data_IF_701740020261
#
_entry.id   IF_701740020261
#
_cell.length_a   1.000
_cell.length_b   1.000
_cell.length_c   1.000
_cell.angle_alpha   90.00
_cell.angle_beta   90.00
_cell.angle_gamma   90.00
#
_symmetry.space_group_name_H-M   'P 1'
#
loop_
_entity.id
_entity.type
_entity.pdbx_description
1 polymer ?
#
# COMPACT_ATOMS: atom_id res chain seq x y z
N UNK A 1 -39.55 -40.45 -70.71
CA UNK A 1 -38.71 -39.44 -71.26
C UNK A 1 -38.72 -38.17 -71.74
N UNK A 2 -38.22 -37.80 -70.79
CA UNK A 2 -38.32 -35.97 -71.55
C UNK A 2 -37.27 -35.42 -70.88
N UNK A 3 -36.11 -34.91 -71.64
CA UNK A 3 -35.63 -34.33 -70.51
C UNK A 3 -35.53 -32.90 -71.57
N UNK A 4 -34.49 -32.00 -71.45
CA UNK A 4 -34.34 -30.70 -71.65
C UNK A 4 -35.33 -29.25 -71.43
N UNK A 5 -34.74 -27.87 -70.62
CA UNK A 5 -33.74 -27.23 -70.54
C UNK A 5 -33.94 -26.21 -71.38
N UNK A 6 -34.25 -25.02 -71.01
CA UNK A 6 -33.50 -23.54 -71.63
C UNK A 6 -33.27 -22.63 -70.32
N UNK A 7 -32.81 -22.44 -70.04
CA UNK A 7 -31.58 -21.22 -70.06
C UNK A 7 -32.75 -19.88 -70.01
N UNK A 8 -32.51 -18.80 -69.26
CA UNK A 8 -30.75 -17.86 -68.66
C UNK A 8 -31.11 -17.11 -67.66
N UNK A 9 -30.32 -16.26 -66.88
CA UNK A 9 -29.93 -15.90 -65.71
C UNK A 9 -30.13 -14.14 -65.75
N UNK A 10 -29.79 -12.88 -65.02
CA UNK A 10 -29.98 -12.87 -63.34
C UNK A 10 -30.76 -11.95 -63.53
N UNK A 11 -30.75 -11.53 -62.09
CA UNK A 11 -30.53 -10.07 -61.82
C UNK A 11 -30.15 -9.92 -60.45
N UNK A 12 -28.99 -9.16 -59.77
CA UNK A 12 -28.34 -8.89 -58.87
C UNK A 12 -29.51 -8.38 -58.11
N UNK A 13 -29.06 -8.32 -56.63
CA UNK A 13 -29.87 -7.86 -55.57
C UNK A 13 -28.83 -7.94 -54.06
N UNK A 14 -28.00 -8.13 -53.88
CA UNK A 14 -27.52 -8.06 -52.28
C UNK A 14 -27.94 -6.99 -51.66
N UNK A 15 -29.05 -6.63 -50.95
CA UNK A 15 -29.27 -5.75 -49.52
C UNK A 15 -28.73 -6.62 -48.16
N UNK A 16 -27.10 -6.19 -48.36
CA UNK A 16 -26.86 -6.78 -46.76
C UNK A 16 -27.73 -5.82 -45.73
N UNK A 17 -28.03 -6.22 -44.35
CA UNK A 17 -28.78 -5.97 -43.73
C UNK A 17 -27.64 -5.50 -42.65
N UNK A 18 -28.24 -4.28 -42.16
CA UNK A 18 -26.96 -3.35 -41.30
C UNK A 18 -26.97 -4.13 -39.65
N UNK A 19 -25.86 -4.87 -39.59
CA UNK A 19 -25.76 -5.18 -38.42
C UNK A 19 -25.13 -4.11 -37.28
N UNK A 20 -26.93 -4.01 -36.98
CA UNK A 20 -26.96 -2.96 -35.36
C UNK A 20 -27.06 -3.35 -34.84
N UNK A 21 -26.78 -3.91 -33.24
CA UNK A 21 -27.03 -3.80 -31.95
C UNK A 21 -26.29 -4.80 -31.47
N UNK A 22 -25.27 -5.34 -31.15
CA UNK A 22 -24.86 -5.19 -29.82
C UNK A 22 -23.52 -4.93 -29.16
N UNK A 23 -23.87 -3.83 -28.87
CA UNK A 23 -22.47 -3.08 -28.54
C UNK A 23 -22.71 -1.96 -27.15
N UNK A 24 -23.45 -2.87 -26.48
CA UNK A 24 -23.96 -2.18 -24.92
C UNK A 24 -24.07 -3.30 -23.91
N UNK A 25 -22.51 -3.25 -23.44
CA UNK A 25 -22.40 -4.01 -22.44
C UNK A 25 -20.75 -4.08 -22.20
N UNK A 26 -20.26 -2.22 -22.28
CA UNK A 26 -19.09 -2.03 -21.88
C UNK A 26 -18.93 -1.13 -20.93
N UNK A 27 -19.77 -0.52 -20.16
CA UNK A 27 -20.05 0.48 -19.17
C UNK A 27 -20.52 0.31 -18.09
N UNK A 28 -20.29 -0.02 -17.18
CA UNK A 28 -20.22 -0.07 -15.92
C UNK A 28 -18.32 -1.14 -15.38
N UNK A 29 -17.64 -0.29 -15.10
CA UNK A 29 -16.78 -0.72 -14.65
C UNK A 29 -15.86 1.14 -13.90
N UNK A 30 -16.46 0.96 -12.59
CA UNK A 30 -15.94 1.63 -11.91
C UNK A 30 -14.88 2.33 -11.93
N UNK A 31 -15.12 4.05 -12.14
CA UNK A 31 -14.09 4.98 -12.16
C UNK A 31 -14.35 5.26 -10.26
N UNK A 32 -13.44 4.28 -9.73
CA UNK A 32 -13.43 4.43 -8.16
C UNK A 32 -12.48 5.41 -8.14
N UNK A 33 -12.65 6.81 -7.55
CA UNK A 33 -12.31 7.69 -7.26
C UNK A 33 -11.11 7.44 -6.85
N UNK A 34 -10.04 7.10 -6.75
CA UNK A 34 -8.89 7.10 -6.32
C UNK A 34 -8.24 8.37 -5.38
N UNK A 35 -9.01 8.81 -4.48
CA UNK A 35 -8.92 10.38 -4.21
C UNK A 35 -7.08 9.67 -3.45
N UNK A 36 -6.14 10.57 -4.15
CA UNK A 36 -4.77 9.86 -3.61
C UNK A 36 -4.95 9.83 -2.09
N UNK A 37 -4.04 8.86 -1.39
CA UNK A 37 -3.79 8.85 -0.34
C UNK A 37 -2.99 10.09 -0.18
N UNK A 38 -3.64 11.03 0.51
CA UNK A 38 -2.78 12.18 1.04
C UNK A 38 -1.55 11.92 1.32
N UNK A 39 -0.47 12.58 0.54
CA UNK A 39 1.03 12.53 0.85
C UNK A 39 0.90 12.91 1.59
N UNK A 40 1.82 12.07 3.14
CA UNK A 40 2.29 12.26 3.97
C UNK A 40 3.33 13.85 3.78
N UNK A 41 3.03 14.63 5.14
CA UNK A 41 3.88 16.21 5.09
C UNK A 41 5.11 15.28 5.44
N UNK A 42 6.67 15.75 5.38
CA UNK A 42 7.59 15.87 5.82
C UNK A 42 8.08 15.25 7.32
N UNK A 43 7.32 16.09 8.11
CA UNK A 43 6.96 15.63 9.66
C UNK A 43 6.17 14.41 10.06
N UNK A 44 5.02 14.16 9.28
CA UNK A 44 4.60 12.85 9.00
C UNK A 44 5.25 11.42 8.40
N UNK A 45 6.02 11.96 7.56
CA UNK A 45 7.16 10.74 6.52
C UNK A 45 8.34 10.45 7.92
N UNK A 46 9.14 11.63 8.20
CA UNK A 46 9.86 11.27 9.80
C UNK A 46 9.27 10.53 10.88
N UNK A 47 7.92 10.94 10.95
CA UNK A 47 6.87 10.21 11.82
C UNK A 47 6.87 8.86 11.98
N UNK A 48 6.48 7.96 11.08
CA UNK A 48 6.89 7.07 9.85
C UNK A 48 7.86 6.21 10.09
N UNK A 49 8.67 6.78 9.81
CA UNK A 49 10.01 5.74 9.93
C UNK A 49 10.78 5.93 11.12
N UNK A 50 10.88 6.74 11.98
CA UNK A 50 10.44 6.21 13.76
C UNK A 50 9.85 5.56 14.24
N UNK A 51 8.43 5.30 14.15
CA UNK A 51 7.71 4.43 14.44
C UNK A 51 7.86 3.39 14.03
N UNK A 52 8.20 2.91 12.66
CA UNK A 52 9.09 1.52 11.89
C UNK A 52 10.21 0.82 12.69
N UNK A 53 11.17 1.92 13.24
CA UNK A 53 12.32 1.43 14.04
C UNK A 53 11.99 1.03 15.48
N UNK A 54 10.53 1.55 16.26
CA UNK A 54 10.41 1.35 17.32
C UNK A 54 9.07 -0.23 17.73
N UNK A 55 8.91 -0.19 16.50
CA UNK A 55 7.99 -1.03 16.43
C UNK A 55 8.61 -2.39 15.78
N UNK A 56 9.98 -2.66 15.14
CA UNK A 56 10.61 -3.32 15.33
C UNK A 56 11.11 -3.68 16.51
N UNK A 57 11.82 -3.23 17.61
CA UNK A 57 12.05 -3.51 18.30
C UNK A 57 11.23 -3.99 19.08
N UNK A 58 9.87 -3.66 19.36
CA UNK A 58 9.05 -3.87 20.36
C UNK A 58 8.89 -5.25 19.77
N UNK A 59 9.09 -6.08 18.35
CA UNK A 59 8.80 -7.19 18.17
C UNK A 59 10.01 -7.92 17.96
N UNK A 60 10.83 -7.56 17.91
CA UNK A 60 11.95 -8.34 18.03
C UNK A 60 13.02 -8.53 19.59
N UNK A 61 12.62 -7.26 20.24
CA UNK A 61 14.30 -7.03 21.33
C UNK A 61 13.35 -8.00 22.69
N UNK A 62 13.85 -9.38 22.93
CA UNK A 62 13.56 -9.52 24.38
C UNK A 62 13.19 -8.77 25.61
N UNK A 63 11.69 -8.42 25.92
CA UNK A 63 11.41 -7.58 27.49
C UNK A 63 11.40 -6.11 26.82
N UNK A 64 12.01 -5.46 25.25
CA UNK A 64 11.58 -4.20 25.33
C UNK A 64 9.71 -3.77 24.85
N UNK A 65 9.43 -2.91 25.15
CA UNK A 65 8.29 -2.46 25.40
C UNK A 65 7.68 -0.64 25.23
N UNK A 66 6.79 -0.36 24.41
CA UNK A 66 6.36 0.85 24.53
C UNK A 66 6.22 1.66 26.04
N UNK A 67 7.02 2.60 26.21
CA UNK A 67 7.28 3.37 27.37
C UNK A 67 5.81 4.34 27.63
N UNK A 68 5.37 4.79 28.52
CA UNK A 68 4.31 6.14 28.40
C UNK A 68 4.48 6.91 27.74
N UNK A 69 5.93 7.50 27.39
CA UNK A 69 6.52 8.31 26.64
C UNK A 69 6.36 8.17 24.48
N UNK A 70 5.84 7.11 24.48
CA UNK A 70 5.17 6.81 23.13
C UNK A 70 4.35 7.44 22.58
N UNK A 71 3.58 7.77 23.26
CA UNK A 71 2.04 8.80 22.42
C UNK A 71 2.36 9.85 22.60
N UNK A 72 2.83 10.37 23.25
CA UNK A 72 3.92 11.71 23.37
C UNK A 72 4.93 12.29 22.39
N UNK A 73 5.26 11.18 21.96
CA UNK A 73 6.92 11.22 21.53
C UNK A 73 6.49 11.45 19.59
N UNK A 74 5.05 10.56 19.80
CA UNK A 74 4.35 10.85 18.10
C UNK A 74 3.68 12.02 17.84
N UNK A 75 3.01 12.34 18.90
CA UNK A 75 1.72 13.76 18.77
C UNK A 75 2.44 14.64 18.94
N UNK A 76 3.49 15.11 19.97
CA UNK A 76 3.93 16.20 20.18
C UNK A 76 4.82 17.09 19.64
N UNK A 77 5.58 16.39 18.48
CA UNK A 77 6.76 16.96 17.30
C UNK A 77 5.48 17.43 16.11
N UNK A 78 4.55 17.00 16.40
CA UNK A 78 3.29 17.42 15.21
C UNK A 78 3.60 16.00 14.29
N UNK A 79 3.86 15.71 14.22
CA UNK A 79 4.22 14.06 13.34
C UNK A 79 2.62 13.46 13.44
N UNK A 80 1.40 13.10 14.22
CA UNK A 80 0.74 12.51 13.90
C UNK A 80 -0.32 13.37 14.47
N UNK A 81 -1.76 13.01 14.42
CA UNK A 81 -2.60 14.22 15.47
C UNK A 81 -3.42 12.89 15.95
N UNK A 82 -3.25 11.51 15.53
CA UNK A 82 -4.09 10.62 16.59
C UNK A 82 -3.66 9.28 15.59
N UNK A 83 -3.58 7.76 16.50
CA UNK A 83 -3.42 6.80 16.05
C UNK A 83 -3.67 6.29 14.85
N UNK A 84 -4.78 6.89 14.57
CA UNK A 84 -5.21 6.31 13.53
C UNK A 84 -4.73 6.41 11.90
N UNK A 85 -4.27 7.83 11.94
CA UNK A 85 -3.30 7.89 10.91
C UNK A 85 -1.39 7.36 10.46
N UNK A 86 -1.72 7.04 11.79
CA UNK A 86 -0.35 5.39 12.00
C UNK A 86 -0.85 4.45 11.55
N UNK A 87 -1.54 3.87 11.63
CA UNK A 87 -2.27 2.42 11.09
C UNK A 87 -2.75 2.28 9.41
N UNK A 88 -3.25 3.47 9.19
CA UNK A 88 -3.02 3.67 7.60
C UNK A 88 -2.23 3.64 7.07
N UNK A 89 -1.02 4.00 7.87
CA UNK A 89 0.32 4.50 6.88
C UNK A 89 1.27 3.60 7.03
N UNK A 90 1.00 2.54 8.27
CA UNK A 90 2.50 1.41 8.62
C UNK A 90 2.48 0.33 6.99
N UNK A 91 1.84 0.42 6.25
CA UNK A 91 2.19 -0.34 4.96
C UNK A 91 3.13 0.47 4.35
N UNK A 92 3.07 2.07 4.18
CA UNK A 92 3.86 2.77 3.61
C UNK A 92 5.24 2.72 3.62
N UNK A 93 5.91 3.59 2.25
CA UNK A 93 7.41 3.36 2.27
C UNK A 93 8.28 3.67 3.59
N UNK A 94 7.79 4.57 4.13
CA UNK A 94 8.63 5.53 5.36
C UNK A 94 9.04 4.40 6.24
N UNK A 95 7.88 4.11 6.75
CA UNK A 95 7.93 2.98 7.92
C UNK A 95 8.61 1.35 7.57
N UNK A 96 8.28 1.46 6.43
CA UNK A 96 9.27 -0.34 5.89
C UNK A 96 10.66 -0.22 5.55
N UNK A 97 11.24 1.45 5.41
CA UNK A 97 12.79 1.57 5.25
C UNK A 97 13.10 2.24 6.97
N UNK A 98 12.06 2.79 8.18
CA UNK A 98 12.68 2.71 9.37
C UNK A 98 13.03 1.22 9.76
N UNK A 99 11.80 0.18 9.32
CA UNK A 99 12.03 -1.43 10.01
C UNK A 99 12.84 -2.08 9.44
N UNK A 100 13.37 -1.91 8.17
CA UNK A 100 14.42 -2.17 7.45
C UNK A 100 15.94 -1.53 7.85
N UNK A 101 15.93 -0.43 8.39
CA UNK A 101 17.22 -0.20 8.71
C UNK A 101 17.83 -0.88 10.75
N UNK A 102 16.74 -0.74 11.04
CA UNK A 102 16.60 -1.81 12.33
C UNK A 102 17.41 -3.22 12.13
N UNK A 103 16.53 -4.20 11.15
CA UNK A 103 16.65 -5.18 10.88
C UNK A 103 17.67 -5.65 10.14
N UNK A 104 18.79 -4.02 9.28
CA UNK A 104 19.96 -4.43 8.59
C UNK A 104 20.67 -4.39 9.92
N UNK A 105 20.94 -3.41 10.61
CA UNK A 105 21.66 -3.41 11.76
C UNK A 105 21.65 -4.60 12.83
N UNK A 106 20.59 -4.61 12.86
CA UNK A 106 20.93 -6.56 13.37
C UNK A 106 21.56 -7.38 12.87
N UNK A 107 21.33 -7.14 11.17
CA UNK A 107 22.00 -8.31 10.58
C UNK A 107 23.48 -8.11 10.45
N UNK A 108 23.84 -6.56 10.63
CA UNK A 108 25.01 -6.52 10.28
C UNK A 108 25.99 -6.70 12.00
N UNK A 109 25.19 -5.96 13.45
CA UNK A 109 26.01 -5.84 14.30
C UNK A 109 25.64 -7.63 15.82
N UNK A 110 24.43 -7.78 15.09
CA UNK A 110 23.75 -8.92 15.90
C UNK A 110 21.91 -8.03 16.68
N UNK A 111 21.52 -8.78 16.73
CA UNK A 111 19.95 -8.58 17.52
C UNK A 111 20.27 -8.16 18.85
N UNK A 112 21.00 -8.50 19.85
CA UNK A 112 21.44 -7.96 21.02
C UNK A 112 21.89 -6.49 21.19
N UNK A 113 22.58 -5.96 20.26
CA UNK A 113 23.63 -5.27 20.20
C UNK A 113 22.34 -4.07 19.45
N UNK A 114 21.33 -4.39 18.55
CA UNK A 114 20.39 -3.23 17.62
C UNK A 114 19.25 -3.08 18.88
N UNK A 115 19.57 -4.09 19.65
CA UNK A 115 18.34 -3.87 20.67
C UNK A 115 18.51 -2.85 22.11
N UNK A 116 19.77 -2.82 22.51
CA UNK A 116 20.94 -1.99 23.33
C UNK A 116 20.80 -0.32 22.85
N UNK A 117 21.23 -0.33 21.49
CA UNK A 117 21.36 0.68 20.96
C UNK A 117 19.83 1.38 20.54
N UNK A 118 18.54 0.57 20.44
CA UNK A 118 17.25 1.57 20.70
C UNK A 118 16.70 1.45 21.71
N UNK A 119 16.96 0.95 22.70
CA UNK A 119 16.45 1.54 24.42
C UNK A 119 17.41 2.77 24.38
N UNK A 120 19.03 1.97 24.13
CA UNK A 120 19.36 3.83 24.56
C UNK A 120 19.39 5.29 23.67
N UNK A 121 19.13 5.14 22.43
CA UNK A 121 18.68 6.33 21.52
C UNK A 121 17.18 6.59 22.22
N UNK A 122 15.95 6.11 22.24
CA UNK A 122 14.84 6.39 22.81
C UNK A 122 13.93 5.71 23.94
N UNK A 123 15.14 5.93 24.83
CA UNK A 123 14.48 6.13 26.23
C UNK A 123 12.99 6.54 26.72
N UNK A 124 12.42 7.36 26.21
CA UNK A 124 11.65 7.96 26.42
C UNK A 124 9.93 7.55 25.98
N UNK A 125 10.59 6.47 24.87
CA UNK A 125 9.79 5.67 24.05
C UNK A 125 9.62 4.34 24.33
N UNK A 126 10.60 3.69 24.77
CA UNK A 126 10.99 2.43 24.62
C UNK A 126 11.44 2.37 26.18
N UNK A 127 11.03 0.96 26.90
CA UNK A 127 11.71 0.75 28.35
C UNK A 127 12.03 -0.59 27.98
N UNK A 128 13.09 -1.68 28.85
CA UNK A 128 13.16 -2.78 29.06
C UNK A 128 12.76 -3.40 30.29
N UNK A 129 12.09 -4.36 30.12
CA UNK A 129 12.37 -4.77 31.28
C UNK A 129 13.24 -5.81 32.38
#
# INVERSE_FOLDING_TARGET
MLKRFFHVRPSHSRKALPLLGIAAFAGLLTAISVLPALALSPQQQKGMYRHGMWEWSIRTCPGVARNKGYWYALREVGEFENSAQIVENEDGPDFKEGWSYMDTNAKIFGVDTACDYAVEQWPAVLYRD
#
